data_IF_349493735985
#
_entry.id   IF_349493735985
#
_cell.length_a   1.000
_cell.length_b   1.000
_cell.length_c   1.000
_cell.angle_alpha   90.00
_cell.angle_beta   90.00
_cell.angle_gamma   90.00
#
_symmetry.space_group_name_H-M   'P 1'
#
loop_
_entity.id
_entity.type
_entity.pdbx_description
1 polymer ?
#
# COMPACT_ATOMS: atom_id res chain seq x y z
N UNK A 1 15.98 4.64 -10.16
CA UNK A 1 15.51 4.17 -8.71
C UNK A 1 14.38 3.80 -8.96
N UNK A 2 14.16 3.02 -8.42
CA UNK A 2 12.98 2.07 -8.46
C UNK A 2 12.33 2.81 -6.98
N UNK A 3 11.05 3.26 -7.34
CA UNK A 3 10.09 3.72 -5.87
C UNK A 3 8.80 2.60 -5.77
N UNK A 4 8.95 2.53 -4.93
CA UNK A 4 7.54 1.76 -4.16
C UNK A 4 6.69 2.69 -3.50
N UNK A 5 5.95 2.71 -3.87
CA UNK A 5 4.19 3.27 -3.09
C UNK A 5 3.73 1.92 -2.70
N UNK A 6 3.38 2.69 -1.37
CA UNK A 6 2.83 1.79 -0.34
C UNK A 6 1.62 2.48 0.07
N UNK A 7 0.46 1.49 0.23
CA UNK A 7 -0.63 2.16 0.54
C UNK A 7 -0.76 1.64 2.29
N UNK A 8 -1.25 2.69 3.11
CA UNK A 8 -1.43 2.14 4.37
C UNK A 8 -3.12 3.29 5.07
N UNK A 9 -3.35 1.99 5.27
CA UNK A 9 -5.00 2.25 5.69
C UNK A 9 -4.95 3.64 6.25
N UNK A 10 -6.55 3.89 7.45
CA UNK A 10 -6.79 5.13 7.88
C UNK A 10 -6.68 4.90 9.11
N UNK A 11 -6.62 3.51 10.21
CA UNK A 11 -5.79 3.10 11.24
C UNK A 11 -4.15 3.23 11.05
N UNK A 12 -4.00 2.67 10.21
CA UNK A 12 -2.08 2.59 10.14
C UNK A 12 -1.72 4.00 10.03
N UNK A 13 -2.91 4.94 9.58
CA UNK A 13 -2.09 6.83 8.85
C UNK A 13 -2.94 7.23 10.68
N UNK A 14 -3.92 7.23 11.23
CA UNK A 14 -3.28 7.66 12.73
C UNK A 14 -2.76 6.67 13.67
N UNK A 15 -1.83 5.80 13.61
CA UNK A 15 -0.90 5.43 14.32
C UNK A 15 0.10 5.55 14.61
N UNK A 16 0.30 6.43 13.12
CA UNK A 16 1.61 7.01 12.38
C UNK A 16 1.64 8.01 13.23
N UNK A 17 0.51 9.02 12.58
CA UNK A 17 0.19 10.34 13.46
C UNK A 17 0.42 10.53 15.09
N UNK A 18 -0.23 9.19 15.57
CA UNK A 18 0.57 9.12 17.02
C UNK A 18 2.00 9.55 17.55
N UNK A 19 2.49 7.91 16.48
CA UNK A 19 3.41 7.93 16.58
C UNK A 19 4.63 9.10 16.42
N UNK A 20 4.26 9.67 15.68
CA UNK A 20 5.10 11.04 15.90
C UNK A 20 4.92 12.25 16.24
N UNK A 21 3.39 12.13 16.78
CA UNK A 21 3.36 13.54 17.77
C UNK A 21 4.00 13.33 19.40
N UNK A 22 4.03 12.13 19.62
CA UNK A 22 4.24 11.82 20.89
C UNK A 22 5.99 11.54 20.65
N UNK A 23 6.74 11.20 19.97
CA UNK A 23 7.67 11.40 19.71
C UNK A 23 8.21 9.77 19.96
N UNK A 24 7.95 8.65 19.97
CA UNK A 24 7.79 7.68 20.40
C UNK A 24 8.78 6.78 19.74
N UNK A 25 10.08 6.23 20.31
CA UNK A 25 10.71 5.44 19.04
C UNK A 25 10.54 4.07 19.35
N UNK A 26 10.08 3.83 20.31
CA UNK A 26 9.55 2.67 20.47
C UNK A 26 8.68 1.83 19.56
N UNK A 27 7.61 2.41 19.68
CA UNK A 27 6.21 2.79 18.78
C UNK A 27 6.76 3.12 17.22
N UNK A 28 7.22 3.52 16.97
CA UNK A 28 7.84 3.88 15.78
C UNK A 28 8.57 2.90 15.24
N UNK A 29 9.46 2.02 15.85
CA UNK A 29 10.47 0.90 15.82
C UNK A 29 9.36 -0.67 15.77
N UNK A 30 7.95 -0.22 16.51
CA UNK A 30 7.32 -1.66 16.07
C UNK A 30 6.17 -1.46 15.29
N UNK A 31 5.89 0.05 14.41
CA UNK A 31 5.42 0.77 13.06
C UNK A 31 5.85 0.05 11.97
N UNK A 32 7.38 0.40 11.64
CA UNK A 32 8.31 -0.20 11.14
C UNK A 32 8.18 -1.31 10.75
N UNK A 33 8.26 -2.50 11.79
CA UNK A 33 8.28 -3.82 11.98
C UNK A 33 6.92 -4.49 11.42
N UNK A 34 5.59 -3.71 11.92
CA UNK A 34 4.91 -4.32 11.48
C UNK A 34 3.85 -4.42 10.37
N UNK A 35 4.13 -2.35 9.96
CA UNK A 35 3.16 -2.44 8.94
C UNK A 35 4.40 -2.15 7.41
N UNK A 36 5.69 -1.46 7.95
CA UNK A 36 6.43 -0.86 6.54
C UNK A 36 7.11 -2.23 6.24
N UNK A 37 7.88 -2.85 6.92
CA UNK A 37 8.77 -3.97 5.97
C UNK A 37 7.93 -5.18 5.57
N UNK A 38 6.63 -5.52 6.37
CA UNK A 38 6.01 -6.41 5.70
C UNK A 38 5.55 -5.85 4.41
N UNK A 39 4.99 -4.82 3.62
CA UNK A 39 4.68 -4.06 2.54
C UNK A 39 5.51 -3.78 1.99
N UNK A 40 6.41 -3.61 2.36
CA UNK A 40 8.02 -3.58 1.22
C UNK A 40 8.58 -4.63 0.71
N UNK A 41 8.46 -5.91 1.78
CA UNK A 41 8.84 -7.13 1.08
C UNK A 41 7.81 -7.82 0.33
N UNK A 42 6.45 -7.63 0.10
CA UNK A 42 5.53 -7.85 -0.82
C UNK A 42 5.95 -7.03 -1.73
N UNK A 43 5.87 -5.86 -1.82
CA UNK A 43 6.31 -4.96 -2.65
C UNK A 43 7.56 -5.55 -3.72
N UNK A 44 8.42 -6.58 -3.44
CA UNK A 44 9.66 -6.44 -4.02
C UNK A 44 9.13 -8.07 -4.56
N UNK A 45 8.15 -8.62 -4.60
CA UNK A 45 8.00 -10.07 -5.39
C UNK A 45 7.68 -9.62 -6.74
N UNK A 46 8.15 -10.78 -7.35
CA UNK A 46 7.79 -10.28 -8.58
C UNK A 46 6.77 -10.58 -9.29
N UNK A 47 5.39 -9.92 -9.86
CA UNK A 47 4.10 -10.06 -10.32
C UNK A 47 3.53 -9.02 -9.09
N UNK A 48 3.92 -8.37 -8.19
CA UNK A 48 2.57 -7.84 -6.93
C UNK A 48 2.70 -6.68 -7.88
N UNK A 49 1.39 -6.62 -7.94
CA UNK A 49 0.15 -5.38 -8.79
C UNK A 49 0.57 -3.78 -7.87
N UNK A 50 1.49 -3.51 -7.85
CA UNK A 50 1.93 -2.16 -6.93
C UNK A 50 2.34 -0.98 -8.09
N UNK A 51 1.53 -0.15 -7.74
CA UNK A 51 1.51 1.13 -8.99
C UNK A 51 3.08 1.67 -8.60
N UNK A 52 3.44 1.81 -10.03
CA UNK A 52 4.60 2.85 -10.28
C UNK A 52 4.04 4.23 -9.96
N UNK A 53 4.81 4.76 -8.66
CA UNK A 53 4.25 6.07 -8.03
C UNK A 53 4.26 6.97 -9.18
N UNK A 54 5.18 6.96 -10.38
CA UNK A 54 4.70 8.26 -11.08
C UNK A 54 3.56 8.62 -11.84
N UNK A 55 2.84 7.64 -11.41
CA UNK A 55 1.26 6.97 -12.36
C UNK A 55 0.07 7.87 -11.45
N UNK A 56 -0.54 8.95 -11.46
CA UNK A 56 -1.08 9.50 -10.52
C UNK A 56 -2.52 8.78 -10.35
N UNK A 57 -2.96 8.24 -9.03
CA UNK A 57 -4.12 7.64 -8.97
C UNK A 57 -5.03 7.49 -9.74
N UNK A 58 -5.84 9.02 -10.77
CA UNK A 58 -7.08 9.29 -11.70
C UNK A 58 -6.62 8.43 -12.55
N UNK A 59 -5.03 7.75 -13.46
CA UNK A 59 -4.96 7.08 -14.00
C UNK A 59 -4.65 5.47 -14.01
N UNK A 60 -5.07 5.38 -13.14
CA UNK A 60 -5.24 3.40 -12.29
C UNK A 60 -6.33 3.04 -13.04
N UNK A 61 -7.35 3.33 -13.54
CA UNK A 61 -8.67 2.81 -13.63
C UNK A 61 -8.00 1.97 -15.07
N UNK A 62 -8.25 0.78 -14.60
CA UNK A 62 -7.74 -0.59 -15.38
C UNK A 62 -8.95 -0.59 -16.38
N UNK A 63 -9.06 -0.62 -17.58
CA UNK A 63 -9.58 -0.88 -18.61
C UNK A 63 -10.42 -2.02 -18.08
N UNK A 64 -11.86 -1.85 -18.37
CA UNK A 64 -12.92 -2.39 -17.83
C UNK A 64 -12.99 -3.56 -18.56
N UNK A 65 -12.66 -3.71 -19.73
CA UNK A 65 -12.12 -4.65 -21.00
C UNK A 65 -11.30 -6.19 -20.33
N UNK A 66 -10.26 -5.60 -19.31
CA UNK A 66 -9.83 -6.86 -18.88
C UNK A 66 -10.24 -7.53 -17.04
N UNK A 67 -11.73 -7.06 -16.91
CA UNK A 67 -12.13 -7.65 -15.36
C UNK A 67 -12.31 -9.27 -15.99
N UNK A 68 -12.58 -9.94 -15.10
CA UNK A 68 -13.27 -11.15 -15.68
C UNK A 68 -14.48 -10.96 -15.42
N UNK A 69 -15.56 -11.26 -16.39
CA UNK A 69 -16.47 -10.60 -16.42
C UNK A 69 -17.55 -11.83 -15.00
N UNK A 70 -18.25 -11.83 -14.61
CA UNK A 70 -19.14 -12.32 -13.35
C UNK A 70 -19.98 -12.72 -14.47
N UNK A 71 -19.84 -14.35 -13.78
CA UNK A 71 -21.01 -14.99 -14.63
C UNK A 71 -22.01 -14.74 -14.38
N UNK A 72 -23.42 -14.87 -15.50
CA UNK A 72 -24.59 -14.47 -14.90
C UNK A 72 -24.75 -15.72 -14.16
N UNK A 73 -25.06 -15.20 -12.76
CA UNK A 73 -25.80 -16.39 -11.83
C UNK A 73 -27.11 -16.51 -12.01
N UNK A 74 -27.72 -17.34 -12.97
CA UNK A 74 -29.03 -17.28 -13.52
C UNK A 74 -29.66 -18.60 -12.64
#
# INVERSE_FOLDING_TARGET
MKTWGLSIGEAERMELERVVMDKDAEAALAFLQKVIYPKVKESEKPGSCFHDASKPVQQLERPVDRHKKLGDFR
#
